data_IF_956476339204
#
_entry.id   IF_956476339204
#
_cell.length_a   1.000
_cell.length_b   1.000
_cell.length_c   1.000
_cell.angle_alpha   90.00
_cell.angle_beta   90.00
_cell.angle_gamma   90.00
#
_symmetry.space_group_name_H-M   'P 1'
#
loop_
_entity.id
_entity.type
_entity.pdbx_description
1 polymer ?
#
# COMPACT_ATOMS: atom_id res chain seq x y z
N UNK A 1 -9.14 -34.39 9.86
CA UNK A 1 -7.96 -33.19 8.75
C UNK A 1 -7.24 -32.31 9.56
N UNK A 2 -5.97 -32.74 9.71
CA UNK A 2 -4.89 -31.58 10.32
C UNK A 2 -5.63 -30.17 9.46
N UNK A 3 -5.83 -28.97 10.32
CA UNK A 3 -5.59 -28.08 10.38
C UNK A 3 -4.05 -26.96 10.35
N UNK A 4 -3.65 -26.75 9.64
CA UNK A 4 -2.06 -26.25 9.49
C UNK A 4 -2.87 -24.63 10.50
N UNK A 5 -1.93 -23.83 10.89
CA UNK A 5 -2.21 -22.68 11.64
C UNK A 5 -1.74 -21.52 9.87
N UNK A 6 -2.55 -20.26 10.18
CA UNK A 6 -2.17 -19.34 9.01
C UNK A 6 -1.50 -18.03 9.46
N UNK A 7 -0.84 -17.37 8.48
CA UNK A 7 0.00 -16.18 8.80
C UNK A 7 -0.95 -14.74 8.42
N UNK A 8 -1.19 -14.32 8.85
CA UNK A 8 -1.85 -12.79 8.82
C UNK A 8 -0.81 -11.76 8.61
N UNK A 9 -0.60 -11.31 7.56
CA UNK A 9 0.61 -10.01 7.75
C UNK A 9 -0.74 -8.87 7.63
N UNK A 10 -0.23 -7.57 8.74
CA UNK A 10 -1.14 -6.47 8.53
C UNK A 10 -0.37 -5.47 7.31
N UNK A 11 -1.24 -4.65 6.73
CA UNK A 11 -0.45 -3.74 6.24
C UNK A 11 -1.06 -2.42 6.03
N UNK A 12 -0.61 -1.13 6.13
CA UNK A 12 -1.00 0.01 6.52
C UNK A 12 -0.13 1.66 7.41
N UNK A 13 -0.66 2.46 7.25
CA UNK A 13 -0.13 3.37 7.24
C UNK A 13 -0.29 3.63 9.03
N UNK A 14 0.71 4.58 9.63
CA UNK A 14 0.39 4.87 11.55
C UNK A 14 -0.74 5.27 11.64
N UNK A 15 -1.45 4.54 12.63
CA UNK A 15 -3.04 5.08 13.44
C UNK A 15 -3.43 4.94 12.14
N UNK A 16 -3.83 4.00 10.90
CA UNK A 16 -4.82 3.18 10.26
C UNK A 16 -5.61 2.56 10.75
N UNK A 17 -5.88 1.81 12.04
CA UNK A 17 -6.30 0.96 12.90
C UNK A 17 -5.54 -0.35 13.24
N UNK A 18 -4.64 -0.72 12.18
CA UNK A 18 -4.35 -1.92 11.99
C UNK A 18 -4.01 -2.80 13.39
N UNK A 19 -4.05 -2.28 14.81
CA UNK A 19 -3.82 -3.04 16.06
C UNK A 19 -5.17 -3.06 16.72
N UNK A 20 -6.14 -2.37 16.64
CA UNK A 20 -7.45 -2.84 16.59
C UNK A 20 -7.78 -3.74 16.29
N UNK A 21 -7.27 -3.87 14.61
CA UNK A 21 -8.11 -4.81 13.40
C UNK A 21 -7.57 -6.55 14.23
N UNK A 22 -6.15 -6.08 14.58
CA UNK A 22 -5.75 -7.34 15.10
C UNK A 22 -6.34 -7.89 16.39
N UNK A 23 -6.81 -6.76 17.49
CA UNK A 23 -7.39 -7.63 18.70
C UNK A 23 -8.77 -8.05 17.88
N UNK A 24 -9.58 -7.44 17.17
CA UNK A 24 -11.01 -7.76 16.62
C UNK A 24 -10.40 -9.14 15.98
N UNK A 25 -9.68 -9.21 15.10
CA UNK A 25 -9.36 -10.18 13.95
C UNK A 25 -8.92 -11.68 15.04
N UNK A 26 -8.11 -11.53 16.63
CA UNK A 26 -7.96 -12.78 17.62
C UNK A 26 -8.92 -12.50 18.19
N UNK A 27 -9.91 -11.93 18.30
CA UNK A 27 -11.43 -12.37 19.11
C UNK A 27 -12.40 -13.35 17.99
N UNK A 28 -12.32 -12.52 17.17
CA UNK A 28 -13.29 -13.58 16.42
C UNK A 28 -12.46 -15.01 15.87
N UNK A 29 -11.23 -15.17 15.63
CA UNK A 29 -10.79 -16.29 15.75
C UNK A 29 -11.00 -16.96 16.64
N UNK A 30 -10.88 -16.53 18.22
CA UNK A 30 -10.91 -17.59 19.17
C UNK A 30 -12.55 -17.68 19.40
N UNK A 31 -13.82 -16.72 19.28
CA UNK A 31 -14.83 -16.90 19.62
C UNK A 31 -15.61 -17.72 18.49
N UNK A 32 -15.45 -17.43 17.03
CA UNK A 32 -16.86 -18.44 16.27
C UNK A 32 -15.75 -19.36 15.86
N UNK A 33 -14.51 -19.50 15.92
CA UNK A 33 -13.87 -20.44 14.97
C UNK A 33 -13.28 -21.61 15.96
N UNK A 34 -13.01 -21.11 17.14
CA UNK A 34 -12.25 -22.07 18.48
C UNK A 34 -10.79 -22.49 17.94
N UNK A 35 -10.25 -21.57 16.89
CA UNK A 35 -8.92 -20.93 16.56
C UNK A 35 -7.82 -20.02 17.44
N UNK A 36 -7.10 -20.32 18.15
CA UNK A 36 -5.82 -19.72 18.70
C UNK A 36 -5.05 -19.03 17.80
N UNK A 37 -5.07 -17.85 18.26
CA UNK A 37 -4.60 -16.76 17.34
C UNK A 37 -3.43 -15.93 18.69
N UNK A 38 -2.11 -15.41 18.04
CA UNK A 38 -1.52 -14.52 18.97
C UNK A 38 -1.15 -13.16 17.75
N UNK A 39 -0.88 -12.40 18.42
CA UNK A 39 -0.74 -10.74 18.08
C UNK A 39 1.37 -11.18 18.22
N UNK A 40 1.68 -10.70 17.26
CA UNK A 40 3.01 -10.25 17.29
C UNK A 40 3.38 -8.64 16.42
N UNK A 41 3.94 -7.84 16.93
CA UNK A 41 3.66 -6.32 17.27
C UNK A 41 5.36 -6.43 17.19
N UNK A 42 6.06 -5.20 16.09
CA UNK A 42 7.08 -4.85 16.20
C UNK A 42 7.21 -3.38 17.14
N UNK A 43 6.37 -3.16 17.61
CA UNK A 43 6.16 -2.28 19.04
C UNK A 43 6.24 -2.85 19.98
N UNK A 44 5.43 -4.12 20.30
CA UNK A 44 5.87 -4.64 21.40
C UNK A 44 6.62 -5.13 21.81
N UNK A 45 7.67 -5.58 20.75
CA UNK A 45 9.05 -6.28 20.86
C UNK A 45 10.04 -5.07 21.00
N UNK A 46 9.72 -3.95 20.75
CA UNK A 46 10.67 -2.85 21.05
C UNK A 46 10.82 -2.43 22.34
N UNK A 47 9.39 -2.50 22.68
CA UNK A 47 8.83 -1.84 24.09
C UNK A 47 9.71 -3.42 25.18
N UNK A 48 9.55 -4.52 25.02
CA UNK A 48 10.43 -5.19 25.82
C UNK A 48 12.14 -5.39 25.68
N UNK A 49 12.32 -5.34 24.64
CA UNK A 49 13.53 -4.95 24.64
C UNK A 49 14.37 -3.41 24.80
N UNK A 50 13.48 -2.87 24.59
CA UNK A 50 14.40 -1.16 24.91
C UNK A 50 13.54 -0.20 26.41
N UNK A 51 11.94 -1.05 26.83
CA UNK A 51 11.38 -0.53 27.75
C UNK A 51 10.51 0.60 27.12
N UNK A 52 10.79 0.68 26.13
CA UNK A 52 9.80 1.83 25.39
C UNK A 52 9.43 1.53 23.82
N UNK A 53 8.43 1.51 23.58
CA UNK A 53 8.12 1.48 22.12
C UNK A 53 9.00 2.32 20.73
N UNK A 54 9.04 3.36 21.40
CA UNK A 54 9.34 4.87 20.53
C UNK A 54 11.14 4.61 20.24
N UNK A 55 11.88 3.81 21.17
CA UNK A 55 13.01 3.55 20.89
C UNK A 55 13.07 2.60 19.71
N UNK A 56 13.73 3.20 18.75
CA UNK A 56 13.66 2.42 17.23
C UNK A 56 14.78 1.24 17.43
N UNK A 57 16.13 1.58 18.21
CA UNK A 57 17.06 0.58 18.70
C UNK A 57 17.14 -0.16 17.65
N UNK A 58 18.30 -1.38 17.72
CA UNK A 58 18.69 -2.25 16.46
C UNK A 58 17.78 -2.99 15.89
N UNK A 59 16.99 -2.57 14.46
CA UNK A 59 16.47 -2.83 13.41
C UNK A 59 16.26 -4.70 13.05
N UNK A 60 17.93 -5.14 13.76
CA UNK A 60 18.43 -6.50 13.38
C UNK A 60 17.84 -7.25 14.17
N UNK A 61 18.23 -6.84 15.47
CA UNK A 61 17.66 -7.62 16.91
C UNK A 61 16.05 -7.44 17.19
N UNK A 62 15.33 -6.49 16.75
CA UNK A 62 13.83 -6.50 16.86
C UNK A 62 13.50 -7.20 15.52
N UNK A 63 13.83 -7.28 14.28
CA UNK A 63 13.24 -8.09 13.35
C UNK A 63 13.48 -9.81 13.23
N UNK A 64 14.66 -9.98 14.10
CA UNK A 64 15.17 -10.96 14.48
C UNK A 64 14.20 -11.92 15.11
N UNK A 65 13.61 -11.16 16.39
CA UNK A 65 12.88 -11.90 17.55
C UNK A 65 11.48 -11.90 16.78
N UNK A 66 11.13 -10.24 16.11
CA UNK A 66 9.85 -11.18 15.40
C UNK A 66 9.79 -12.28 14.45
N UNK A 67 10.79 -12.65 14.00
CA UNK A 67 10.58 -13.40 13.22
C UNK A 67 11.05 -15.41 14.09
N UNK A 68 11.42 -15.18 14.81
CA UNK A 68 11.67 -15.89 15.96
C UNK A 68 10.26 -15.97 16.57
N UNK A 69 9.08 -15.49 17.02
CA UNK A 69 8.26 -15.31 17.96
C UNK A 69 7.07 -16.07 16.66
N UNK A 70 6.70 -15.72 15.40
CA UNK A 70 6.17 -15.95 14.49
C UNK A 70 6.16 -17.49 13.76
N UNK A 71 8.17 -17.93 13.73
CA UNK A 71 8.08 -19.21 13.58
C UNK A 71 7.80 -20.14 14.70
N UNK A 72 7.91 -20.09 16.08
CA UNK A 72 7.69 -20.66 16.89
C UNK A 72 6.37 -20.92 17.57
N UNK A 73 5.26 -19.40 16.81
CA UNK A 73 3.79 -19.63 17.28
C UNK A 73 3.33 -20.88 15.88
N UNK A 74 3.45 -20.51 15.17
CA UNK A 74 3.21 -21.59 13.35
C UNK A 74 3.78 -22.57 13.87
N UNK A 75 4.78 -23.32 14.30
CA UNK A 75 5.38 -24.37 14.79
C UNK A 75 4.50 -25.46 15.81
N UNK A 76 3.98 -24.25 16.87
CA UNK A 76 2.83 -24.74 17.64
C UNK A 76 1.43 -25.05 17.52
N UNK A 77 1.52 -24.96 16.04
CA UNK A 77 -0.36 -24.87 15.13
C UNK A 77 -0.64 -23.41 16.03
N UNK A 78 -0.45 -22.33 15.95
CA UNK A 78 -0.71 -21.06 16.72
C UNK A 78 -0.68 -20.20 15.17
N UNK A 79 -1.60 -19.64 15.07
CA UNK A 79 -2.26 -18.54 13.89
C UNK A 79 -1.67 -17.57 14.62
N UNK A 80 -0.84 -16.75 13.29
CA UNK A 80 -0.21 -15.69 13.88
C UNK A 80 -0.45 -14.03 13.16
N UNK A 81 -0.97 -13.32 13.72
CA UNK A 81 -1.46 -11.87 12.96
C UNK A 81 -0.15 -10.88 13.32
N UNK A 82 0.55 -10.53 12.69
CA UNK A 82 1.61 -9.80 12.41
C UNK A 82 1.21 -8.43 12.39
N UNK A 83 1.47 -7.22 13.28
CA UNK A 83 0.86 -6.08 13.31
C UNK A 83 2.17 -5.34 13.09
N UNK A 84 2.32 -4.28 12.03
CA UNK A 84 3.41 -3.76 11.86
C UNK A 84 3.08 -3.19 10.56
N UNK A 85 3.61 -1.61 9.93
CA UNK A 85 2.92 -1.20 8.96
C UNK A 85 3.85 -1.77 7.30
N UNK A 86 4.40 -2.47 7.16
CA UNK A 86 4.58 -3.65 5.86
C UNK A 86 4.15 -2.98 5.09
N UNK A 87 4.66 -1.34 4.92
CA UNK A 87 4.22 -1.18 3.44
C UNK A 87 5.27 -1.01 2.13
N UNK A 88 6.26 -1.37 2.32
CA UNK A 88 7.14 -1.58 1.25
C UNK A 88 7.45 -3.26 0.98
N UNK A 89 7.27 -4.04 -0.15
CA UNK A 89 7.58 -5.44 -0.61
C UNK A 89 8.53 -6.04 -0.10
N UNK A 90 9.50 -5.47 -0.02
CA UNK A 90 10.77 -5.95 0.33
C UNK A 90 10.87 -6.21 1.63
N UNK A 91 10.24 -5.30 2.47
CA UNK A 91 10.06 -6.25 4.09
C UNK A 91 9.33 -7.41 4.59
N UNK A 92 7.97 -7.06 3.01
CA UNK A 92 6.91 -8.14 3.27
C UNK A 92 7.61 -9.65 2.68
N UNK A 93 8.31 -9.33 1.67
CA UNK A 93 9.27 -10.34 1.79
C UNK A 93 10.41 -10.50 2.14
N UNK A 94 10.99 -10.33 3.39
CA UNK A 94 11.90 -10.53 4.46
C UNK A 94 11.40 -11.43 5.21
N UNK A 95 9.95 -11.74 5.57
CA UNK A 95 9.11 -12.26 6.51
C UNK A 95 8.70 -13.34 5.37
N UNK A 96 8.16 -13.96 4.29
CA UNK A 96 7.49 -14.44 3.88
C UNK A 96 8.38 -15.76 3.34
N UNK A 97 9.89 -15.00 2.66
CA UNK A 97 10.71 -16.11 2.03
C UNK A 97 11.49 -17.03 3.71
N UNK A 98 11.15 -16.76 4.84
CA UNK A 98 11.18 -17.20 6.23
C UNK A 98 10.33 -17.86 6.66
N UNK A 99 9.15 -17.89 6.00
CA UNK A 99 8.22 -18.57 6.74
C UNK A 99 8.18 -19.79 5.82
N UNK A 100 7.79 -21.50 6.50
CA UNK A 100 7.77 -22.70 5.53
C UNK A 100 6.51 -22.74 4.27
N UNK A 101 6.54 -23.46 3.49
CA UNK A 101 5.80 -23.30 2.91
C UNK A 101 4.18 -23.44 2.01
N UNK A 102 4.19 -24.61 3.61
CA UNK A 102 3.06 -24.80 3.56
C UNK A 102 1.97 -23.89 4.44
N UNK A 103 2.84 -22.88 5.11
CA UNK A 103 1.44 -22.18 5.77
C UNK A 103 1.03 -21.21 4.35
N UNK A 104 -0.36 -20.91 4.94
CA UNK A 104 -1.25 -20.10 4.01
C UNK A 104 -1.03 -18.74 4.72
N UNK A 105 -1.10 -18.34 3.66
CA UNK A 105 -0.55 -16.30 4.08
C UNK A 105 -1.47 -15.62 3.87
N UNK A 106 -1.84 -14.68 4.46
CA UNK A 106 -2.79 -13.49 4.39
C UNK A 106 -2.30 -12.14 4.51
N UNK A 107 -2.63 -11.25 3.79
CA UNK A 107 -2.23 -9.91 3.75
C UNK A 107 -3.86 -8.90 3.87
N UNK A 108 -4.00 -8.61 5.08
CA UNK A 108 -5.20 -7.67 5.61
C UNK A 108 -4.37 -6.05 5.24
N UNK A 109 -5.54 -5.55 4.22
CA UNK A 109 -4.30 -3.79 3.88
C UNK A 109 -5.48 -3.05 4.86
N UNK A 110 -4.99 -2.84 5.81
CA UNK A 110 -5.92 -1.71 6.83
C UNK A 110 -5.61 -0.36 6.51
N UNK A 111 -6.54 0.44 5.88
CA UNK A 111 -6.95 1.38 4.41
C UNK A 111 -7.53 2.58 5.44
N UNK A 112 -7.25 3.40 5.74
CA UNK A 112 -7.60 4.87 6.11
C UNK A 112 -7.20 5.95 5.51
N UNK A 113 -8.26 6.96 5.06
CA UNK A 113 -7.37 8.04 4.10
C UNK A 113 -6.60 8.82 4.71
N UNK A 114 -5.62 9.61 3.98
CA UNK A 114 -3.97 10.09 4.62
C UNK A 114 -4.20 11.20 5.46
N UNK A 115 -4.93 11.93 5.09
CA UNK A 115 -5.34 13.02 6.26
C UNK A 115 -6.17 12.62 7.47
N UNK A 116 -6.78 11.69 7.49
CA UNK A 116 -7.58 10.78 8.76
C UNK A 116 -6.19 10.41 9.49
N UNK A 117 -5.01 9.81 8.88
CA UNK A 117 -4.21 8.96 9.62
C UNK A 117 -3.08 10.05 10.43
N UNK A 118 -2.50 10.99 9.46
CA UNK A 118 -2.51 12.44 10.39
C UNK A 118 -3.12 13.13 11.14
N UNK A 119 -4.60 13.22 11.57
CA UNK A 119 -5.49 14.07 12.47
C UNK A 119 -5.60 12.59 13.28
N UNK A 120 -5.45 11.48 12.81
CA UNK A 120 -6.04 10.78 14.59
C UNK A 120 -4.17 10.24 14.77
N UNK A 121 -3.21 10.42 14.53
CA UNK A 121 -1.70 10.16 14.54
C UNK A 121 -1.45 11.22 15.55
N UNK A 122 -1.66 12.37 15.66
CA UNK A 122 -1.26 14.07 16.12
C UNK A 122 -2.25 13.71 17.39
N UNK A 123 -3.31 12.87 17.64
CA UNK A 123 -4.00 12.67 19.13
C UNK A 123 -3.26 11.68 19.73
N UNK A 124 -2.33 10.53 19.48
CA UNK A 124 -1.96 9.66 20.39
C UNK A 124 -0.66 10.30 20.72
N UNK A 125 -0.55 9.65 22.03
CA UNK A 125 0.62 10.21 23.15
C UNK A 125 1.69 9.52 22.08
N UNK A 126 1.65 8.78 21.48
CA UNK A 126 2.98 8.28 20.77
C UNK A 126 2.78 8.71 19.17
N UNK A 127 2.82 10.27 18.80
CA UNK A 127 2.66 10.46 17.13
C UNK A 127 4.36 10.33 16.30
N UNK A 128 4.46 10.19 15.72
CA UNK A 128 5.34 9.93 14.36
C UNK A 128 5.28 10.94 13.66
N UNK A 129 4.31 11.63 13.29
CA UNK A 129 4.02 13.24 12.77
C UNK A 129 3.96 13.39 11.45
N UNK A 130 2.92 14.23 10.78
CA UNK A 130 2.87 14.41 9.23
C UNK A 130 3.70 13.92 8.39
N UNK A 131 5.32 14.44 8.63
CA UNK A 131 6.41 14.05 7.66
C UNK A 131 6.83 12.82 7.80
N UNK A 132 6.38 12.01 8.68
CA UNK A 132 6.88 10.53 8.56
C UNK A 132 5.26 10.02 7.96
N UNK A 133 4.39 10.05 7.80
CA UNK A 133 3.43 9.27 7.26
C UNK A 133 3.42 9.64 5.99
N UNK A 134 3.86 11.05 5.60
CA UNK A 134 3.71 11.21 4.02
C UNK A 134 4.81 10.70 3.84
N UNK A 135 6.14 10.83 4.22
CA UNK A 135 6.78 9.77 3.52
C UNK A 135 6.84 8.22 3.74
N UNK A 136 5.87 7.48 4.41
CA UNK A 136 5.50 6.08 4.37
C UNK A 136 4.49 6.58 3.31
N UNK A 137 3.97 7.27 2.91
CA UNK A 137 3.00 6.72 1.86
C UNK A 137 3.39 7.02 0.24
N UNK A 138 5.24 7.29 0.46
CA UNK A 138 6.13 8.04 -0.93
C UNK A 138 6.48 6.23 -1.19
N UNK A 139 6.69 5.66 0.11
CA UNK A 139 7.25 4.51 0.22
C UNK A 139 5.92 3.26 -0.05
N UNK A 140 4.64 3.31 -0.20
CA UNK A 140 3.63 2.84 -0.25
C UNK A 140 4.12 1.53 -1.53
N UNK A 141 4.27 0.33 -1.60
CA UNK A 141 4.16 -0.87 -2.54
C UNK A 141 3.21 -1.84 -2.20
N UNK A 142 1.58 -1.72 -3.25
CA UNK A 142 0.58 -2.49 -3.30
C UNK A 142 1.05 -3.77 -3.15
N UNK A 143 0.31 -4.71 -1.77
CA UNK A 143 0.57 -5.69 -1.72
C UNK A 143 -0.19 -6.66 -2.86
N UNK A 144 0.64 -7.68 -3.69
CA UNK A 144 0.28 -8.44 -3.91
C UNK A 144 0.48 -10.25 -4.16
N UNK A 145 -0.19 -10.82 -5.06
CA UNK A 145 -0.35 -12.57 -5.23
C UNK A 145 1.39 -12.57 -5.47
N UNK A 146 2.08 -12.06 -6.39
CA UNK A 146 3.10 -12.23 -6.83
C UNK A 146 4.63 -12.53 -5.35
N UNK A 147 4.05 -11.75 -4.54
CA UNK A 147 4.64 -11.90 -3.59
C UNK A 147 4.83 -13.08 -2.17
N UNK A 148 3.81 -14.18 -2.88
CA UNK A 148 3.22 -15.22 -2.09
C UNK A 148 1.63 -15.21 -1.43
N UNK A 149 1.24 -14.25 -1.29
CA UNK A 149 0.39 -14.42 -0.32
C UNK A 149 -1.02 -15.00 -1.18
N UNK A 150 -1.53 -15.80 -0.24
CA UNK A 150 -2.76 -17.07 -0.74
C UNK A 150 -4.35 -16.18 -0.86
N UNK A 151 -4.25 -14.82 -0.08
CA UNK A 151 -5.41 -13.90 0.11
C UNK A 151 -4.86 -12.78 0.33
N UNK A 152 -5.59 -11.94 -0.59
CA UNK A 152 -5.56 -10.44 0.43
C UNK A 152 -6.70 -9.61 0.14
N UNK A 153 -6.83 -9.06 1.54
CA UNK A 153 -7.97 -8.42 1.58
C UNK A 153 -7.79 -6.76 2.08
N UNK A 154 -8.73 -6.11 1.23
CA UNK A 154 -8.81 -4.43 1.83
C UNK A 154 -9.96 -4.68 2.88
N UNK A 155 -10.04 -3.70 3.75
CA UNK A 155 -10.22 -3.37 5.27
C UNK A 155 -10.12 -2.14 4.96
N UNK A 156 -11.33 -1.75 5.35
CA UNK A 156 -11.84 -0.27 5.52
C UNK A 156 -11.81 -0.24 7.44
N UNK A 157 -10.98 0.70 7.86
CA UNK A 157 -10.75 0.95 9.42
C UNK A 157 -11.06 2.25 9.71
N UNK A 158 -12.06 3.16 8.87
CA UNK A 158 -12.83 4.32 9.38
C UNK A 158 -14.24 4.14 7.97
N UNK A 159 -15.27 4.95 8.74
CA UNK A 159 -16.44 5.16 8.20
C UNK A 159 -16.04 6.32 7.96
N UNK A 160 -16.34 6.55 6.45
CA UNK A 160 -16.42 8.31 5.38
C UNK A 160 -17.58 7.66 4.64
N UNK A 161 -17.73 8.98 3.72
CA UNK A 161 -18.31 9.25 2.87
C UNK A 161 -17.68 8.95 1.33
N UNK A 162 -17.62 8.16 1.01
CA UNK A 162 -17.15 7.08 -0.21
C UNK A 162 -16.97 8.34 -1.26
N UNK A 163 -18.65 8.71 -1.36
CA UNK A 163 -19.03 9.92 -2.93
C UNK A 163 -18.07 11.02 -2.71
N UNK A 164 -18.01 11.18 -1.26
CA UNK A 164 -17.39 13.04 -1.09
C UNK A 164 -15.81 12.96 -0.56
N UNK A 165 -14.80 11.43 -0.59
CA UNK A 165 -13.87 11.33 -0.61
C UNK A 165 -13.74 11.17 -2.05
N UNK A 166 -14.20 10.40 -2.79
CA UNK A 166 -13.66 10.21 -4.29
C UNK A 166 -13.71 11.72 -5.10
N UNK A 167 -14.59 12.70 -4.36
CA UNK A 167 -15.04 13.48 -5.32
C UNK A 167 -13.83 14.75 -4.91
N UNK A 168 -13.28 14.51 -3.97
CA UNK A 168 -12.13 15.45 -3.41
C UNK A 168 -11.08 14.95 -4.00
N UNK A 169 -10.87 14.07 -4.19
CA UNK A 169 -9.48 13.21 -4.72
C UNK A 169 -9.45 13.65 -6.21
N UNK A 170 -10.61 13.82 -6.72
CA UNK A 170 -10.75 14.33 -8.30
C UNK A 170 -10.52 15.32 -8.63
N UNK A 171 -11.36 16.76 -7.52
CA UNK A 171 -11.02 17.96 -7.24
C UNK A 171 -9.21 18.51 -7.06
N UNK A 172 -8.60 17.46 -6.50
CA UNK A 172 -7.07 17.85 -6.21
C UNK A 172 -6.93 17.32 -7.57
N UNK A 173 -7.33 16.40 -8.62
CA UNK A 173 -6.25 16.39 -9.73
C UNK A 173 -6.93 17.28 -10.68
N UNK A 174 -7.53 18.33 -10.52
CA UNK A 174 -7.84 19.81 -11.34
C UNK A 174 -6.71 21.00 -11.30
N UNK A 175 -5.12 20.20 -11.06
CA UNK A 175 -4.73 21.35 -11.38
C UNK A 175 -3.73 21.50 -12.61
N UNK A 176 -2.97 22.12 -12.91
CA UNK A 176 -1.91 21.63 -14.26
C UNK A 176 -1.11 21.30 -13.19
N UNK A 177 -0.57 20.40 -14.89
CA UNK A 177 0.83 19.45 -14.70
C UNK A 177 2.03 20.40 -14.31
N UNK A 178 2.34 21.83 -14.95
CA UNK A 178 3.31 22.41 -14.80
C UNK A 178 4.59 21.83 -15.39
N UNK A 179 4.26 21.29 -16.53
CA UNK A 179 5.13 20.65 -17.30
C UNK A 179 5.26 20.35 -18.40
N UNK A 180 6.23 21.05 -19.27
CA UNK A 180 5.91 21.32 -20.53
C UNK A 180 5.11 20.05 -21.75
N UNK A 181 5.10 18.99 -21.43
CA UNK A 181 4.67 18.12 -21.77
C UNK A 181 3.44 17.82 -21.56
N UNK A 182 2.87 18.56 -20.65
CA UNK A 182 1.25 18.09 -20.73
C UNK A 182 0.18 19.30 -20.81
N UNK A 183 -0.74 19.44 -21.82
CA UNK A 183 -1.18 20.57 -22.18
C UNK A 183 -2.98 20.77 -21.70
N UNK A 184 -3.03 19.33 -20.93
CA UNK A 184 -4.18 18.85 -20.00
C UNK A 184 -3.84 19.11 -18.41
N UNK A 185 -5.24 19.54 -17.37
CA UNK A 185 -5.05 18.99 -16.46
C UNK A 185 -5.12 17.62 -15.53
N UNK A 186 -3.94 17.60 -14.24
CA UNK A 186 -4.27 16.38 -14.20
C UNK A 186 -5.18 15.19 -14.39
N UNK A 187 -6.74 15.97 -14.08
CA UNK A 187 -7.93 15.56 -14.33
C UNK A 187 -7.66 15.15 -15.66
N UNK A 188 -8.04 15.90 -16.46
CA UNK A 188 -8.36 16.13 -18.02
C UNK A 188 -7.56 14.93 -18.71
N UNK A 189 -6.08 14.49 -18.23
CA UNK A 189 -5.16 13.30 -18.98
C UNK A 189 -5.94 12.41 -18.49
N UNK A 190 -6.01 12.16 -17.15
CA UNK A 190 -6.82 10.84 -16.67
C UNK A 190 -8.53 10.68 -17.36
N UNK A 191 -8.70 11.79 -17.31
CA UNK A 191 -10.35 11.67 -18.39
C UNK A 191 -9.89 10.99 -19.66
N UNK A 192 -8.97 11.44 -20.74
CA UNK A 192 -8.61 11.01 -22.29
C UNK A 192 -7.99 9.79 -21.89
N UNK A 193 -6.78 9.39 -20.93
CA UNK A 193 -6.59 7.98 -20.80
C UNK A 193 -7.67 7.01 -20.58
N UNK A 194 -8.62 7.66 -19.53
CA UNK A 194 -9.80 6.14 -19.59
C UNK A 194 -10.32 6.61 -20.35
N UNK A 195 -11.11 7.29 -21.37
CA UNK A 195 -11.89 7.42 -22.85
C UNK A 195 -11.24 6.51 -23.88
N UNK A 196 -9.66 6.69 -24.09
CA UNK A 196 -8.74 5.33 -24.52
C UNK A 196 -8.68 4.13 -24.45
N UNK A 197 -8.74 4.41 -22.88
CA UNK A 197 -8.81 2.48 -22.54
C UNK A 197 -10.42 2.08 -23.27
N UNK A 198 -11.30 2.31 -22.54
CA UNK A 198 -12.43 2.23 -23.60
C UNK A 198 -13.15 2.01 -24.24
N UNK A 199 -13.23 2.88 -25.64
CA UNK A 199 -12.59 3.23 -26.75
C UNK A 199 -11.60 1.61 -27.24
N UNK A 200 -10.93 1.20 -27.08
CA UNK A 200 -9.95 -0.14 -26.78
C UNK A 200 -10.36 -1.16 -26.58
N UNK A 201 -11.71 -1.00 -25.49
CA UNK A 201 -12.31 -2.66 -25.00
C UNK A 201 -11.15 -3.07 -23.83
N UNK A 202 -10.35 -2.20 -23.35
CA UNK A 202 -9.41 -2.91 -22.34
C UNK A 202 -9.92 -3.59 -20.83
N UNK A 203 -11.40 -2.85 -20.71
CA UNK A 203 -12.35 -3.46 -19.33
C UNK A 203 -12.07 -2.97 -18.73
N UNK A 204 -12.83 -2.69 -17.84
CA UNK A 204 -13.19 -1.51 -16.34
C UNK A 204 -11.88 -1.63 -15.50
N UNK A 205 -10.80 -2.68 -15.07
CA UNK A 205 -9.57 -2.33 -14.51
C UNK A 205 -8.90 -1.52 -15.17
N UNK A 206 -8.61 -1.91 -16.59
CA UNK A 206 -7.49 -0.78 -17.17
C UNK A 206 -8.14 0.39 -17.26
N UNK A 207 -9.86 0.68 -17.76
CA UNK A 207 -10.68 2.11 -17.21
C UNK A 207 -10.39 2.54 -15.82
N UNK A 208 -10.43 2.03 -14.71
CA UNK A 208 -10.60 2.54 -13.44
C UNK A 208 -8.61 2.76 -12.94
N UNK A 209 -7.70 2.17 -13.57
CA UNK A 209 -6.31 2.32 -13.88
C UNK A 209 -6.13 3.54 -14.14
N UNK A 210 -6.72 3.57 -15.54
CA UNK A 210 -6.04 4.89 -16.68
C UNK A 210 -7.02 6.17 -15.87
N UNK A 211 -7.96 6.31 -15.29
CA UNK A 211 -8.72 7.09 -14.37
C UNK A 211 -7.83 8.03 -12.98
N UNK A 212 -7.10 6.84 -12.73
CA UNK A 212 -6.79 7.22 -11.40
C UNK A 212 -4.96 7.02 -11.52
N UNK A 213 -4.48 6.35 -12.21
CA UNK A 213 -3.36 6.45 -12.47
C UNK A 213 -2.30 7.95 -11.89
N UNK A 214 -2.64 8.85 -12.30
CA UNK A 214 -2.21 10.00 -11.97
C UNK A 214 -2.67 10.96 -10.34
N UNK A 215 -3.47 10.14 -10.03
CA UNK A 215 -3.81 10.60 -8.83
C UNK A 215 -3.35 11.23 -7.36
N UNK A 216 -1.91 10.36 -7.35
CA UNK A 216 -0.58 10.64 -6.64
C UNK A 216 0.04 12.09 -7.00
N UNK A 217 -0.41 12.24 -8.05
CA UNK A 217 0.45 13.99 -8.35
C UNK A 217 0.06 15.13 -7.57
N UNK A 218 -1.20 15.14 -7.41
CA UNK A 218 -1.23 16.25 -6.65
C UNK A 218 -0.86 16.51 -5.32
N UNK A 219 -0.20 15.63 -4.90
CA UNK A 219 0.23 15.08 -3.02
C UNK A 219 1.87 14.74 -3.35
N UNK A 220 2.36 14.59 -4.32
CA UNK A 220 3.70 14.66 -5.04
C UNK A 220 4.00 15.68 -5.70
N UNK A 221 3.84 16.69 -5.84
CA UNK A 221 4.06 18.12 -6.41
C UNK A 221 4.86 18.92 -5.68
N UNK A 222 6.07 18.94 -6.56
CA UNK A 222 7.65 19.46 -6.21
C UNK A 222 7.96 20.60 -6.74
N UNK A 223 8.02 21.38 -6.69
CA UNK A 223 9.58 22.76 -7.94
C UNK A 223 11.07 22.26 -7.07
N UNK A 224 11.17 21.16 -6.34
CA UNK A 224 12.56 20.77 -5.98
C UNK A 224 13.16 19.69 -6.99
N UNK A 225 14.06 19.96 -7.86
CA UNK A 225 14.92 18.46 -8.07
C UNK A 225 15.55 17.88 -7.36
N UNK A 226 16.20 16.69 -7.88
CA UNK A 226 16.84 15.47 -6.19
C UNK A 226 17.81 15.83 -5.82
N UNK A 227 18.39 17.14 -6.40
CA UNK A 227 19.72 17.83 -5.80
C UNK A 227 18.96 18.62 -5.16
N UNK A 228 18.05 18.76 -4.81
CA UNK A 228 17.45 19.86 -3.65
C UNK A 228 17.81 21.69 -4.14
N UNK A 229 17.86 21.74 -6.02
CA UNK A 229 17.33 22.87 -6.66
C UNK A 229 16.21 23.28 -6.81
N UNK A 230 15.80 24.68 -6.64
CA UNK A 230 14.36 24.89 -7.20
C UNK A 230 14.65 24.88 -8.76
N UNK A 231 13.30 24.51 -9.11
CA UNK A 231 13.15 24.46 -11.00
C UNK A 231 11.74 25.37 -11.27
N UNK A 232 11.37 25.73 -12.44
CA UNK A 232 10.19 26.37 -13.23
C UNK A 232 9.34 25.43 -13.38
N UNK A 233 9.75 23.92 -13.36
CA UNK A 233 9.06 22.14 -13.87
C UNK A 233 8.89 21.85 -12.67
N UNK A 234 7.26 21.09 -12.56
CA UNK A 234 6.70 20.42 -11.37
C UNK A 234 7.87 19.06 -11.70
N UNK A 235 7.89 18.39 -10.41
CA UNK A 235 8.62 16.96 -10.31
C UNK A 235 7.39 16.34 -9.51
N UNK A 236 7.21 15.06 -9.75
CA UNK A 236 6.42 14.30 -9.00
C UNK A 236 6.56 13.06 -8.83
N UNK A 237 7.71 12.95 -7.67
CA UNK A 237 8.66 11.91 -6.84
C UNK A 237 7.35 11.03 -6.08
N UNK A 238 7.40 9.75 -6.79
CA UNK A 238 6.61 8.95 -6.36
C UNK A 238 5.26 8.84 -6.05
N UNK A 239 4.88 9.90 -7.27
CA UNK A 239 3.61 9.75 -7.41
C UNK A 239 2.88 8.32 -7.16
N UNK A 240 3.49 7.42 -7.98
CA UNK A 240 2.80 6.09 -8.69
C UNK A 240 2.31 5.32 -6.93
N UNK A 241 3.27 5.69 -5.82
CA UNK A 241 3.06 5.02 -4.58
C UNK A 241 1.80 5.12 -3.63
N UNK A 242 2.02 7.07 -3.75
CA UNK A 242 0.87 8.39 -3.20
C UNK A 242 -0.36 7.18 -4.01
N UNK A 243 -0.45 7.41 -5.79
CA UNK A 243 -1.98 7.03 -6.21
C UNK A 243 -1.93 6.00 -6.13
N UNK A 244 -1.65 4.63 -5.73
CA UNK A 244 -1.76 3.50 -5.43
C UNK A 244 -2.30 3.25 -4.10
N UNK A 245 -1.91 4.01 -3.10
CA UNK A 245 -2.46 4.05 -1.47
C UNK A 245 -3.89 4.68 -1.82
N UNK A 246 -4.09 5.99 -2.17
CA UNK A 246 -5.15 6.93 -2.55
C UNK A 246 -6.34 5.70 -3.52
N UNK A 247 -5.78 5.51 -4.70
CA UNK A 247 -6.77 4.76 -5.64
C UNK A 247 -7.30 3.00 -4.70
N UNK A 248 -6.75 2.66 -3.60
CA UNK A 248 -7.69 2.06 -2.40
C UNK A 248 -8.67 2.64 -1.92
N UNK A 249 -8.74 3.76 -1.48
CA UNK A 249 -10.04 4.61 -1.36
C UNK A 249 -11.23 4.82 -2.23
N UNK A 250 -10.76 4.86 -3.38
CA UNK A 250 -11.63 5.36 -4.43
C UNK A 250 -12.07 4.43 -5.52
N UNK A 251 -11.78 3.21 -5.27
CA UNK A 251 -12.06 2.18 -5.99
C UNK A 251 -11.97 0.65 -5.10
N UNK A 252 -11.49 0.64 -4.03
CA UNK A 252 -11.31 -0.30 -3.21
C UNK A 252 -11.45 -1.92 -4.21
N UNK A 253 -10.22 -1.76 -4.89
CA UNK A 253 -9.73 -2.93 -5.52
C UNK A 253 -7.96 -2.84 -5.87
N UNK A 254 -7.69 -3.71 -5.39
CA UNK A 254 -6.37 -4.08 -5.20
C UNK A 254 -5.51 -3.95 -6.71
N UNK A 255 -6.02 -4.59 -7.57
CA UNK A 255 -5.47 -4.76 -8.58
C UNK A 255 -5.27 -3.60 -9.05
N UNK A 256 -6.26 -2.58 -9.28
CA UNK A 256 -6.32 -0.91 -10.04
C UNK A 256 -4.78 -0.03 -9.20
N UNK A 257 -4.93 -0.63 -7.64
CA UNK A 257 -4.04 0.22 -6.95
C UNK A 257 -2.69 -0.19 -7.42
N UNK A 258 -2.63 -1.41 -7.50
CA UNK A 258 -1.11 -1.91 -8.48
C UNK A 258 -0.68 -2.19 -9.42
N UNK A 259 -1.72 -1.77 -10.38
CA UNK A 259 -1.42 -0.99 -11.75
C UNK A 259 -1.05 0.15 -11.22
N UNK A 260 -1.85 1.05 -10.59
CA UNK A 260 -1.22 2.14 -10.17
C UNK A 260 0.23 2.37 -9.87
N UNK A 261 0.77 1.61 -8.70
CA UNK A 261 1.95 1.47 -8.22
C UNK A 261 3.17 1.44 -9.07
N UNK A 262 2.85 0.19 -10.38
CA UNK A 262 3.99 0.05 -11.26
C UNK A 262 3.65 0.49 -12.33
N UNK A 263 2.68 1.53 -12.88
CA UNK A 263 2.43 2.25 -14.08
C UNK A 263 4.00 2.97 -14.50
N UNK A 264 4.71 3.46 -13.71
CA UNK A 264 6.09 3.82 -14.34
C UNK A 264 7.33 3.02 -14.71
N UNK A 265 7.24 1.18 -13.97
CA UNK A 265 8.04 0.60 -13.61
C UNK A 265 8.86 0.48 -15.25
N UNK A 266 8.01 0.63 -16.35
CA UNK A 266 8.16 0.48 -17.45
C UNK A 266 9.34 1.62 -18.21
N UNK A 267 8.81 2.55 -18.06
CA UNK A 267 9.83 3.78 -18.31
C UNK A 267 10.51 4.32 -17.70
N UNK A 268 10.97 3.66 -16.01
CA UNK A 268 12.05 3.62 -15.82
C UNK A 268 13.05 2.31 -15.47
N UNK A 269 12.70 1.36 -16.37
CA UNK A 269 13.57 0.54 -16.98
C UNK A 269 13.61 -0.55 -15.23
N UNK A 270 12.65 -0.96 -15.13
CA UNK A 270 12.24 -1.48 -13.63
C UNK A 270 12.27 -2.75 -13.73
N UNK A 271 13.86 -3.31 -12.92
CA UNK A 271 14.28 -5.07 -12.76
C UNK A 271 12.61 -5.77 -12.46
N UNK A 272 12.05 -5.26 -11.30
CA UNK A 272 10.53 -6.01 -11.34
C UNK A 272 9.90 -5.96 -12.48
N UNK A 273 9.88 -5.10 -13.36
CA UNK A 273 8.72 -5.48 -14.56
C UNK A 273 9.30 -6.20 -15.15
N UNK A 274 11.20 -6.44 -15.27
CA UNK A 274 11.43 -7.66 -16.56
C UNK A 274 11.14 -8.86 -15.91
N UNK A 275 10.99 -9.07 -14.43
CA UNK A 275 10.57 -10.83 -13.94
C UNK A 275 8.89 -10.71 -13.91
N UNK A 276 8.11 -10.00 -14.40
CA UNK A 276 6.64 -10.10 -13.65
C UNK A 276 6.72 -11.75 -15.13
N UNK A 277 5.31 -11.92 -14.83
CA UNK A 277 5.03 -12.78 -15.48
C UNK A 277 4.26 -11.99 -16.92
N UNK A 278 3.80 -12.92 -18.19
CA UNK A 278 3.51 -12.28 -19.58
C UNK A 278 2.30 -11.72 -19.12
N UNK A 279 1.56 -11.49 -18.29
CA UNK A 279 -0.18 -11.34 -18.41
C UNK A 279 -0.07 -10.17 -17.92
N UNK A 280 0.90 -10.00 -16.84
CA UNK A 280 1.07 -9.17 -16.14
C UNK A 280 1.14 -7.38 -16.68
N UNK A 281 2.78 -7.87 -17.42
CA UNK A 281 3.42 -7.22 -18.64
C UNK A 281 2.09 -6.53 -19.06
N UNK A 282 1.35 -7.43 -20.12
CA UNK A 282 0.34 -6.32 -20.54
C UNK A 282 -1.14 -6.14 -20.15
N UNK A 283 -1.58 -6.33 -18.96
CA UNK A 283 -1.98 -5.34 -18.41
C UNK A 283 -1.20 -3.89 -17.98
N UNK A 284 -0.11 -3.85 -17.87
CA UNK A 284 0.57 -2.77 -17.47
C UNK A 284 0.80 -1.96 -19.28
N UNK A 285 1.42 -2.63 -19.79
CA UNK A 285 1.75 -2.24 -21.47
C UNK A 285 -0.08 -1.57 -21.62
N UNK A 286 -0.96 -2.22 -21.57
CA UNK A 286 -2.45 -1.41 -21.87
C UNK A 286 -2.41 -0.07 -20.80
N UNK A 287 -1.96 -0.24 -19.81
CA UNK A 287 -2.11 1.19 -19.14
C UNK A 287 -1.44 1.99 -19.77
N UNK A 288 0.13 1.90 -20.17
CA UNK A 288 1.24 2.81 -20.36
C UNK A 288 0.52 2.95 -21.87
N UNK A 289 0.02 2.55 -22.61
CA UNK A 289 -0.78 2.64 -23.98
C UNK A 289 -1.52 3.96 -23.35
N UNK A 290 -2.47 4.12 -22.50
CA UNK A 290 -3.70 4.97 -22.35
C UNK A 290 -2.67 6.24 -22.04
N UNK A 291 -1.92 6.13 -20.90
CA UNK A 291 -0.98 7.06 -20.76
C UNK A 291 -0.14 7.84 -21.86
N UNK A 292 0.20 7.18 -22.56
CA UNK A 292 0.90 7.84 -23.51
C UNK A 292 0.18 7.90 -24.39
N UNK A 293 -1.28 7.84 -24.78
CA UNK A 293 -2.33 8.51 -25.92
C UNK A 293 -2.81 9.09 -25.59
N UNK A 294 -3.62 9.69 -24.07
CA UNK A 294 -3.77 10.63 -23.69
C UNK A 294 -3.49 12.58 -23.28
N UNK A 295 -2.46 12.40 -24.87
CA UNK A 295 -1.51 13.56 -24.50
C UNK A 295 -2.65 14.63 -26.19
#
# INVERSE_FOLDING_TARGET
>A
MIKFPKFYMLCGLPASGKSHYALDLQRIMSNETNEKAVIVSSDNIRKELYGDENIQGNPEEVFNLVHERILQSLNNGVNVIYDATNLKRKYRLGILNKLPKFIKTECHIVWKPIYRCIKDDSNRERSVGKKVINKMVQGFETPFYDEGFSYIKYIESYEFDYLDYTTQVRNSMNIRHDNPHHTFTILGHSQEAQKYAADKNFGYIIEGAAYWHDCGKPYAKSFVNTKGETTDIAHYYNHENVGAYISLGTTRNIIISWLINHHMDKFHHSKYYDRLPQFLKEELDKLNECDINAR
#
